data_IF_258462226986
#
_entry.id   IF_258462226986
#
_cell.length_a   1.000
_cell.length_b   1.000
_cell.length_c   1.000
_cell.angle_alpha   90.00
_cell.angle_beta   90.00
_cell.angle_gamma   90.00
#
_symmetry.space_group_name_H-M   'P 1'
#
loop_
_entity.id
_entity.type
_entity.pdbx_description
1 polymer ?
#
# COMPACT_ATOMS: atom_id res chain seq x y z
N UNK A 1 -23.59 -2.04 0.01
CA UNK A 1 -24.63 -1.54 0.18
C UNK A 1 -24.83 -1.33 1.50
N UNK A 2 -25.58 -0.03 1.64
CA UNK A 2 -26.11 0.42 3.47
C UNK A 2 -28.05 0.13 3.53
N UNK A 3 -28.72 -0.44 2.33
CA UNK A 3 -29.84 -0.31 2.06
C UNK A 3 -30.28 -1.89 1.65
N UNK A 4 -30.90 -1.95 1.61
CA UNK A 4 -31.59 -3.43 1.17
C UNK A 4 -32.71 -3.21 -0.29
N UNK A 5 -32.50 -2.83 -1.17
CA UNK A 5 -33.36 -2.93 -2.45
C UNK A 5 -32.55 -3.72 -3.57
N UNK A 6 -34.01 -3.52 -4.73
CA UNK A 6 -33.32 -3.98 -6.02
C UNK A 6 -32.34 -2.81 -7.17
N UNK A 7 -31.65 -3.85 -7.66
CA UNK A 7 -30.69 -2.70 -8.90
C UNK A 7 -31.42 -2.72 -9.96
N UNK A 8 -31.94 -1.50 -10.03
CA UNK A 8 -32.46 -0.95 -11.15
C UNK A 8 -31.42 -1.07 -12.31
N UNK A 9 -30.09 -0.17 -12.25
CA UNK A 9 -29.33 0.25 -13.43
C UNK A 9 -28.23 -0.20 -12.88
N UNK A 10 -26.69 -0.45 -13.53
CA UNK A 10 -25.79 -1.01 -13.53
C UNK A 10 -25.04 0.04 -14.62
N UNK A 11 -24.34 0.94 -14.40
CA UNK A 11 -23.22 2.27 -14.67
C UNK A 11 -22.06 1.93 -15.48
N UNK A 12 -21.72 0.93 -15.13
CA UNK A 12 -20.29 0.53 -15.38
C UNK A 12 -19.83 -0.50 -15.73
N UNK A 13 -18.82 -0.15 -16.37
CA UNK A 13 -18.19 -1.90 -17.34
C UNK A 13 -17.01 -2.42 -16.62
N UNK A 14 -17.12 -3.39 -16.05
CA UNK A 14 -16.06 -4.34 -15.14
C UNK A 14 -14.67 -4.22 -16.18
N UNK A 15 -13.92 -3.87 -15.49
CA UNK A 15 -11.82 -3.24 -15.76
C UNK A 15 -11.89 -2.50 -16.38
N UNK A 16 -12.77 -1.52 -16.35
CA UNK A 16 -12.71 -0.11 -16.49
C UNK A 16 -12.12 1.41 -15.51
N UNK A 17 -11.66 1.73 -15.87
CA UNK A 17 -11.20 2.45 -14.91
C UNK A 17 -12.59 3.53 -14.69
N UNK A 18 -12.51 4.46 -13.12
CA UNK A 18 -13.58 5.39 -12.98
C UNK A 18 -13.02 6.39 -12.44
N UNK A 19 -13.75 7.30 -12.36
CA UNK A 19 -13.04 8.79 -11.54
C UNK A 19 -14.48 8.71 -10.27
N UNK A 20 -13.90 9.37 -9.08
CA UNK A 20 -14.65 9.48 -8.17
C UNK A 20 -15.32 10.47 -8.39
N UNK A 21 -17.16 10.16 -7.08
CA UNK A 21 -18.15 10.63 -7.77
C UNK A 21 -18.67 10.06 -9.01
N UNK A 22 -18.49 9.18 -9.76
CA UNK A 22 -18.96 8.39 -11.04
C UNK A 22 -20.03 7.95 -10.35
N UNK A 23 -21.24 7.95 -10.80
CA UNK A 23 -22.59 7.02 -10.41
C UNK A 23 -21.70 5.54 -11.49
N UNK A 24 -21.79 4.75 -10.21
CA UNK A 24 -21.87 2.94 -10.83
C UNK A 24 -23.23 2.03 -10.77
N UNK A 25 -23.97 2.36 -9.45
CA UNK A 25 -25.15 1.72 -9.46
C UNK A 25 -26.61 2.48 -9.16
N UNK A 26 -27.68 2.34 -9.84
CA UNK A 26 -28.81 3.00 -9.18
C UNK A 26 -29.67 1.72 -8.59
N UNK A 27 -30.24 2.18 -7.42
CA UNK A 27 -31.36 1.09 -6.79
C UNK A 27 -32.49 1.82 -7.59
N UNK A 28 -33.43 1.27 -6.81
CA UNK A 28 -35.09 1.14 -7.19
C UNK A 28 -35.45 2.19 -6.40
N UNK A 29 -35.80 3.65 -6.95
CA UNK A 29 -35.88 4.67 -6.39
C UNK A 29 -36.91 5.52 -6.53
N UNK A 30 -38.27 4.13 -6.96
CA UNK A 30 -39.58 4.70 -7.96
C UNK A 30 -40.52 5.22 -7.09
N UNK A 31 -40.36 5.09 -5.34
CA UNK A 31 -41.22 5.52 -4.59
C UNK A 31 -40.31 6.85 -3.70
N UNK A 32 -39.17 6.70 -3.68
CA UNK A 32 -38.88 7.78 -2.95
C UNK A 32 -38.99 9.38 -4.26
N UNK A 33 -38.99 8.29 -5.07
CA UNK A 33 -38.92 9.81 -5.98
C UNK A 33 -40.36 10.71 -6.43
N UNK A 34 -41.37 9.16 -5.85
CA UNK A 34 -42.85 10.23 -6.30
C UNK A 34 -42.97 10.80 -5.01
N UNK A 35 -42.58 10.13 -3.88
CA UNK A 35 -42.68 11.10 -2.58
C UNK A 35 -42.14 12.16 -2.16
N UNK A 36 -40.70 12.59 -3.13
CA UNK A 36 -40.14 13.64 -3.14
C UNK A 36 -40.92 14.78 -4.33
N UNK A 37 -41.72 14.00 -5.07
CA UNK A 37 -42.39 15.01 -6.14
C UNK A 37 -43.68 15.42 -5.27
N UNK A 38 -44.41 15.05 -4.35
CA UNK A 38 -45.07 15.56 -3.48
C UNK A 38 -45.29 16.40 -2.87
N UNK A 39 -44.14 16.47 -1.92
CA UNK A 39 -43.68 16.95 -0.75
C UNK A 39 -42.83 18.67 -1.43
N UNK A 40 -42.46 18.44 -2.37
CA UNK A 40 -41.52 19.00 -3.24
C UNK A 40 -42.84 20.00 -3.94
N UNK A 41 -44.46 19.64 -3.83
CA UNK A 41 -45.13 20.65 -4.36
C UNK A 41 -45.95 21.26 -3.10
N UNK A 42 -45.57 20.46 -2.03
CA UNK A 42 -46.44 21.03 -0.47
C UNK A 42 -45.51 22.27 -0.50
N UNK A 43 -44.43 21.97 -0.56
CA UNK A 43 -43.06 23.33 0.09
C UNK A 43 -43.76 24.27 -1.01
N UNK A 44 -43.65 24.21 -2.06
CA UNK A 44 -43.92 25.14 -3.13
C UNK A 44 -45.14 25.96 -2.56
N UNK A 45 -46.57 25.49 -2.18
CA UNK A 45 -47.70 25.86 -1.98
C UNK A 45 -47.04 26.45 -0.14
N UNK A 46 -46.75 26.31 0.64
CA UNK A 46 -46.27 26.65 1.72
C UNK A 46 -44.87 27.70 2.07
N UNK A 47 -44.45 27.69 0.54
CA UNK A 47 -43.77 29.02 -0.04
C UNK A 47 -44.60 30.62 -0.15
N UNK A 48 -45.08 30.02 -0.69
CA UNK A 48 -46.90 31.15 -1.63
C UNK A 48 -47.46 31.62 -0.40
N UNK A 49 -47.68 30.59 0.29
CA UNK A 49 -48.40 31.46 1.93
C UNK A 49 -47.91 32.03 2.60
N UNK A 50 -46.30 32.02 2.85
CA UNK A 50 -45.26 32.42 3.76
C UNK A 50 -44.83 33.88 2.90
N UNK A 51 -45.05 34.06 1.89
CA UNK A 51 -44.52 35.20 1.23
C UNK A 51 -45.60 36.42 0.84
N UNK A 52 -46.62 35.59 0.84
CA UNK A 52 -48.30 36.59 1.15
C UNK A 52 -48.60 36.92 2.51
N UNK A 53 -48.27 35.73 3.56
CA UNK A 53 -47.81 36.34 5.08
C UNK A 53 -47.01 37.03 5.14
N UNK A 54 -46.36 37.10 4.83
CA UNK A 54 -44.49 38.15 4.78
C UNK A 54 -45.40 39.49 4.47
N UNK A 55 -46.08 39.37 2.90
CA UNK A 55 -46.43 41.07 2.70
C UNK A 55 -47.38 41.36 3.17
N UNK A 56 -48.60 40.73 4.14
CA UNK A 56 -49.77 41.18 5.10
C UNK A 56 -49.21 41.65 6.03
N UNK A 57 -48.19 40.84 6.42
CA UNK A 57 -47.45 41.26 7.65
C UNK A 57 -46.67 42.64 7.89
N UNK A 58 -46.34 42.82 6.70
CA UNK A 58 -45.75 44.06 6.35
C UNK A 58 -46.20 45.62 6.27
N UNK A 59 -47.85 45.19 5.91
CA UNK A 59 -48.78 46.06 6.02
C UNK A 59 -50.21 46.14 7.19
N UNK A 60 -49.10 45.44 8.42
CA UNK A 60 -49.89 45.53 9.44
C UNK A 60 -51.05 44.49 9.69
N UNK A 61 -51.47 43.71 8.44
CA UNK A 61 -52.52 43.03 8.29
C UNK A 61 -53.25 41.82 8.74
N UNK A 62 -51.87 41.16 9.35
CA UNK A 62 -51.97 39.63 10.07
C UNK A 62 -51.01 39.94 11.35
N UNK A 63 -51.41 38.99 12.64
CA UNK A 63 -50.82 39.07 13.73
C UNK A 63 -49.20 38.20 13.00
N UNK A 64 -48.47 38.74 14.18
CA UNK A 64 -46.61 38.31 14.15
C UNK A 64 -46.99 36.17 14.17
N UNK A 65 -47.82 35.95 15.19
CA UNK A 65 -48.40 34.33 14.88
C UNK A 65 -48.70 34.18 14.12
N UNK A 66 -49.40 33.94 13.16
CA UNK A 66 -49.93 33.64 11.72
C UNK A 66 -48.71 33.84 10.73
N UNK A 67 -47.79 34.85 11.07
CA UNK A 67 -46.42 34.64 10.09
C UNK A 67 -45.27 33.53 10.38
N UNK A 68 -45.06 33.76 11.94
CA UNK A 68 -44.41 32.75 12.51
C UNK A 68 -45.15 31.12 12.21
N UNK A 69 -46.05 30.73 12.19
CA UNK A 69 -46.66 29.58 11.68
C UNK A 69 -46.92 29.42 10.01
N UNK A 70 -46.93 30.23 9.34
CA UNK A 70 -46.30 29.77 8.19
C UNK A 70 -45.01 29.63 7.76
N UNK A 71 -43.79 30.37 8.10
CA UNK A 71 -42.63 30.25 8.33
C UNK A 71 -42.19 28.66 8.99
N UNK A 72 -42.91 28.59 10.23
CA UNK A 72 -42.18 27.02 10.75
C UNK A 72 -43.07 25.82 9.77
N UNK A 73 -44.27 26.09 9.12
CA UNK A 73 -44.59 25.54 7.89
C UNK A 73 -43.94 25.28 7.06
N UNK A 74 -42.98 26.39 6.43
CA UNK A 74 -42.24 26.32 5.50
C UNK A 74 -41.18 25.24 5.65
N UNK A 75 -40.53 25.78 6.80
CA UNK A 75 -38.91 25.28 7.34
C UNK A 75 -39.39 23.53 7.84
N UNK A 76 -40.26 23.00 8.12
CA UNK A 76 -40.87 21.79 8.44
C UNK A 76 -41.19 20.95 7.21
N UNK A 77 -41.40 21.03 6.00
CA UNK A 77 -41.98 20.84 4.30
C UNK A 77 -40.59 21.04 3.83
N UNK A 78 -39.31 21.78 4.05
CA UNK A 78 -38.12 21.92 3.70
C UNK A 78 -37.46 20.64 4.81
N UNK A 79 -37.52 20.28 5.90
CA UNK A 79 -36.65 19.15 5.97
C UNK A 79 -37.38 17.99 5.74
N UNK A 80 -38.62 17.83 5.25
CA UNK A 80 -39.43 16.64 4.73
C UNK A 80 -38.80 16.39 3.33
N UNK A 81 -38.39 17.59 2.48
CA UNK A 81 -37.75 17.81 1.25
C UNK A 81 -36.15 16.99 1.32
N UNK A 82 -35.66 17.29 2.10
CA UNK A 82 -34.38 17.23 1.99
C UNK A 82 -34.06 15.65 2.96
N UNK A 83 -34.89 15.00 3.67
CA UNK A 83 -35.12 14.11 4.33
C UNK A 83 -35.16 13.32 3.21
N UNK A 84 -35.96 13.02 2.43
CA UNK A 84 -36.25 12.18 0.93
C UNK A 84 -35.18 12.32 -0.04
N UNK A 85 -34.74 13.33 -0.31
CA UNK A 85 -33.05 13.34 -1.01
C UNK A 85 -31.90 13.04 -0.79
N UNK A 86 -31.88 12.80 0.63
CA UNK A 86 -30.71 12.19 1.18
C UNK A 86 -31.32 10.59 1.17
N UNK A 87 -32.76 9.96 1.07
CA UNK A 87 -32.70 8.75 0.54
C UNK A 87 -32.45 7.92 -0.74
N UNK A 88 -32.75 9.25 -1.52
CA UNK A 88 -32.82 9.33 -2.88
C UNK A 88 -30.99 8.91 -3.21
N UNK A 89 -30.49 10.05 -2.53
CA UNK A 89 -28.97 9.68 -2.63
C UNK A 89 -28.70 8.67 -2.18
N UNK A 90 -28.55 7.59 -1.07
CA UNK A 90 -28.33 6.60 -0.55
C UNK A 90 -28.33 5.38 -1.73
N UNK A 91 -29.57 5.78 -2.39
CA UNK A 91 -29.83 4.59 -3.36
C UNK A 91 -29.01 5.09 -4.87
N UNK A 92 -28.09 6.00 -4.47
CA UNK A 92 -27.45 5.99 -5.69
C UNK A 92 -25.56 5.71 -5.31
N UNK A 93 -25.09 4.77 -5.87
CA UNK A 93 -23.92 3.90 -5.45
C UNK A 93 -22.98 4.89 -6.36
N UNK A 94 -21.95 5.19 -5.85
CA UNK A 94 -20.67 6.18 -6.68
C UNK A 94 -19.77 5.42 -6.29
N UNK A 95 -18.46 5.95 -6.92
CA UNK A 95 -17.19 5.15 -6.77
C UNK A 95 -16.44 6.04 -5.73
N UNK A 96 -15.88 6.33 -4.60
CA UNK A 96 -15.52 6.97 -3.38
C UNK A 96 -13.97 7.33 -3.84
N UNK A 97 -13.49 6.43 -4.36
CA UNK A 97 -11.77 7.15 -5.05
C UNK A 97 -11.50 6.70 -6.87
N UNK A 98 -10.67 7.39 -7.41
CA UNK A 98 -10.32 7.19 -8.49
C UNK A 98 -9.91 5.79 -8.82
N UNK A 99 -10.34 4.48 -9.55
CA UNK A 99 -9.59 3.30 -9.72
C UNK A 99 -10.49 2.94 -10.46
N UNK A 100 -10.05 1.03 -10.75
CA UNK A 100 -10.30 0.54 -11.73
C UNK A 100 -11.74 -0.72 -11.09
N UNK A 101 -12.62 -0.92 -11.86
CA UNK A 101 -13.73 -1.58 -11.40
C UNK A 101 -13.45 -3.19 -11.26
N UNK A 102 -13.52 -3.68 -10.23
CA UNK A 102 -13.42 -5.53 -10.59
C UNK A 102 -14.90 -6.03 -10.84
N UNK A 103 -14.75 -6.97 -10.75
CA UNK A 103 -15.71 -8.21 -11.09
C UNK A 103 -17.22 -7.86 -10.55
N UNK A 104 -18.10 -7.62 -11.09
CA UNK A 104 -19.75 -7.28 -10.48
C UNK A 104 -19.87 -8.96 -9.93
N UNK A 105 -20.76 -8.87 -9.17
CA UNK A 105 -20.84 -9.92 -8.22
C UNK A 105 -22.70 -10.43 -8.25
N UNK A 106 -23.86 -8.89 -9.02
CA UNK A 106 -24.47 -9.09 -9.02
C UNK A 106 -25.44 -8.15 -10.55
N UNK A 107 -26.11 -8.60 -11.02
CA UNK A 107 -27.13 -8.11 -12.23
C UNK A 107 -28.24 -7.13 -11.92
N UNK A 108 -28.87 -6.47 -13.18
CA UNK A 108 -29.49 -5.63 -12.85
C UNK A 108 -30.77 -6.51 -12.62
N UNK A 109 -31.94 -5.83 -11.37
CA UNK A 109 -32.91 -6.56 -11.15
C UNK A 109 -32.54 -7.64 -9.83
N UNK A 110 -31.86 -7.88 -9.68
CA UNK A 110 -31.18 -8.41 -8.51
C UNK A 110 -31.44 -7.64 -7.00
N UNK A 111 -32.02 -8.23 -6.01
CA UNK A 111 -32.07 -7.82 -4.60
C UNK A 111 -31.27 -7.67 -3.59
N UNK A 112 -30.27 -6.73 -3.30
CA UNK A 112 -29.13 -6.58 -2.72
C UNK A 112 -29.76 -6.28 -1.04
N UNK A 113 -28.79 -6.93 -0.51
CA UNK A 113 -28.87 -6.18 1.59
C UNK A 113 -28.04 -5.69 1.91
N UNK A 114 -27.91 -4.64 2.69
CA UNK A 114 -26.83 -4.03 3.82
C UNK A 114 -25.66 -5.02 3.79
N UNK A 115 -24.37 -4.51 3.28
CA UNK A 115 -23.31 -5.58 3.85
C UNK A 115 -22.87 -5.87 2.25
N UNK A 116 -24.24 -6.76 1.40
CA UNK A 116 -23.50 -6.97 0.18
C UNK A 116 -22.48 -6.19 -0.37
N UNK A 117 -21.61 -6.65 -1.31
CA UNK A 117 -20.61 -6.53 -2.29
C UNK A 117 -20.73 -6.95 -3.15
N UNK A 118 -21.19 -5.28 -4.50
CA UNK A 118 -21.57 -5.30 -5.25
C UNK A 118 -20.46 -5.35 -6.18
N UNK A 119 -19.80 -4.68 -6.34
CA UNK A 119 -18.35 -4.76 -6.70
C UNK A 119 -17.15 -4.10 -6.32
N UNK A 120 -15.95 -4.10 -6.31
CA UNK A 120 -14.39 -3.45 -5.56
C UNK A 120 -13.84 -2.88 -6.44
N UNK A 121 -13.30 -1.61 -6.26
CA UNK A 121 -12.67 -0.58 -7.07
C UNK A 121 -11.07 -0.67 -6.20
N UNK A 122 -10.20 -0.60 -7.00
CA UNK A 122 -8.90 -0.80 -6.81
C UNK A 122 -8.13 0.01 -7.65
N UNK A 123 -7.21 1.38 -6.29
CA UNK A 123 -6.70 2.27 -6.60
C UNK A 123 -5.03 1.32 -6.60
N UNK A 124 -4.79 0.83 -8.34
CA UNK A 124 -3.24 0.66 -8.71
C UNK A 124 -2.14 1.20 -8.56
N UNK A 125 -2.50 2.58 -8.32
CA UNK A 125 -0.98 3.44 -8.56
C UNK A 125 -0.20 3.56 -7.87
N UNK A 126 -0.65 3.10 -6.35
CA UNK A 126 0.53 2.71 -5.43
C UNK A 126 -0.23 1.88 -4.56
N UNK A 127 0.91 0.80 -4.79
CA UNK A 127 0.76 -0.66 -4.05
C UNK A 127 1.40 -0.94 -2.66
N UNK A 128 0.96 -1.50 -1.78
CA UNK A 128 1.51 -1.40 -0.21
C UNK A 128 1.94 -3.40 -0.74
N UNK A 129 3.62 -3.14 -0.53
CA UNK A 129 4.19 -4.95 -0.14
C UNK A 129 3.93 -4.77 1.02
N UNK A 130 4.04 -6.00 1.45
CA UNK A 130 3.85 -6.46 3.04
C UNK A 130 4.92 -7.58 3.20
N UNK A 131 5.73 -7.71 4.29
CA UNK A 131 6.89 -8.71 4.62
C UNK A 131 6.97 -9.02 5.80
N UNK A 132 6.82 -10.29 6.36
CA UNK A 132 7.26 -10.62 7.77
C UNK A 132 8.62 -10.89 8.29
N UNK A 133 9.58 -10.18 8.62
CA UNK A 133 11.10 -9.78 8.96
C UNK A 133 11.40 -10.77 10.32
N UNK A 134 12.60 -11.24 10.67
CA UNK A 134 13.18 -11.56 12.28
C UNK A 134 13.27 -11.15 12.93
N UNK A 135 12.78 -10.97 13.65
CA UNK A 135 12.77 -9.63 15.26
C UNK A 135 14.52 -9.31 15.14
N UNK A 136 15.20 -10.35 14.92
CA UNK A 136 16.99 -9.98 15.18
C UNK A 136 17.33 -8.70 13.82
N UNK A 137 16.44 -8.37 13.04
CA UNK A 137 16.57 -7.00 12.16
C UNK A 137 15.68 -5.92 12.75
N UNK A 138 15.04 -5.99 14.01
CA UNK A 138 14.65 -4.51 14.42
C UNK A 138 15.31 -3.31 14.51
N UNK A 139 16.20 -3.17 14.91
CA UNK A 139 17.15 -2.37 15.02
C UNK A 139 17.73 -1.76 13.57
N UNK A 140 17.78 -2.44 12.45
CA UNK A 140 18.34 -2.59 11.64
C UNK A 140 17.45 -1.63 10.31
N UNK A 141 16.09 -1.42 10.42
CA UNK A 141 14.88 -1.40 9.43
C UNK A 141 14.32 -0.10 10.33
N UNK A 142 14.45 1.08 9.38
CA UNK A 142 13.68 2.20 9.54
C UNK A 142 12.69 2.93 9.14
N UNK A 143 11.87 3.29 9.21
CA UNK A 143 11.15 4.13 8.27
C UNK A 143 11.81 4.70 7.29
N UNK A 144 11.39 5.07 5.82
CA UNK A 144 12.09 5.42 4.63
C UNK A 144 13.03 4.69 3.96
N UNK A 145 13.40 3.85 4.33
CA UNK A 145 14.68 2.69 4.18
C UNK A 145 14.04 2.34 2.57
N UNK A 146 14.75 2.37 1.86
CA UNK A 146 15.14 1.90 0.50
C UNK A 146 14.80 0.34 0.80
N UNK A 147 13.79 -0.33 -0.07
CA UNK A 147 13.45 -1.61 -0.79
C UNK A 147 13.66 -1.79 -1.99
N UNK A 148 14.00 -2.96 -2.14
CA UNK A 148 14.43 -3.27 -3.99
C UNK A 148 12.94 -5.02 -3.88
N UNK A 149 11.88 -4.83 -4.55
CA UNK A 149 10.70 -5.71 -4.64
C UNK A 149 11.26 -6.30 -6.11
N UNK A 150 10.97 -7.59 -5.84
CA UNK A 150 11.28 -8.58 -6.96
C UNK A 150 9.86 -8.97 -7.06
N UNK A 151 9.59 -9.60 -8.50
CA UNK A 151 8.48 -10.72 -8.37
C UNK A 151 8.85 -11.99 -8.97
N UNK A 152 8.49 -12.96 -8.56
CA UNK A 152 8.53 -14.25 -8.78
C UNK A 152 8.41 -14.64 -10.04
N UNK A 153 7.69 -14.14 -11.44
CA UNK A 153 7.01 -14.32 -12.21
C UNK A 153 8.10 -13.18 -13.33
N UNK A 154 9.16 -12.14 -12.59
CA UNK A 154 9.57 -11.13 -13.89
C UNK A 154 11.16 -10.85 -12.89
N UNK A 155 11.92 -10.63 -14.12
CA UNK A 155 13.44 -9.85 -13.18
C UNK A 155 13.37 -8.88 -12.71
N UNK A 156 12.23 -7.98 -13.36
CA UNK A 156 11.62 -6.74 -13.19
C UNK A 156 12.12 -6.05 -11.87
N UNK A 157 13.17 -5.18 -11.30
CA UNK A 157 13.27 -5.12 -9.69
C UNK A 157 12.39 -3.64 -9.45
N UNK A 158 11.51 -3.36 -8.91
CA UNK A 158 10.68 -2.13 -8.10
C UNK A 158 11.23 -1.86 -7.07
N UNK A 159 11.61 0.00 -7.02
CA UNK A 159 12.39 0.51 -5.75
C UNK A 159 10.78 0.63 -5.39
N UNK A 160 10.93 0.55 -3.78
CA UNK A 160 10.17 1.22 -3.05
C UNK A 160 10.64 1.90 -1.55
N UNK A 161 9.53 2.17 -0.56
CA UNK A 161 10.23 2.76 1.00
C UNK A 161 9.35 2.11 1.72
N UNK A 162 9.83 1.87 3.12
CA UNK A 162 9.31 1.28 4.18
C UNK A 162 8.52 2.22 4.71
N UNK A 163 7.31 1.88 4.51
CA UNK A 163 5.81 3.09 5.02
C UNK A 163 5.74 2.84 6.36
N UNK A 164 5.47 1.62 6.95
CA UNK A 164 5.12 0.94 8.06
C UNK A 164 6.30 0.34 8.79
N UNK A 165 6.42 -0.07 9.60
CA UNK A 165 6.60 -0.98 10.75
C UNK A 165 5.95 -1.23 12.17
N UNK A 166 5.43 -2.44 11.75
CA UNK A 166 4.69 -3.43 12.96
C UNK A 166 5.41 -2.92 14.15
N UNK A 167 4.34 -2.19 15.34
CA UNK A 167 5.29 -2.37 16.58
C UNK A 167 5.09 -3.81 17.36
N UNK A 168 4.08 -4.48 16.79
CA UNK A 168 3.79 -5.78 17.69
C UNK A 168 4.98 -6.80 16.69
N UNK A 169 5.66 -7.22 17.51
CA UNK A 169 6.57 -8.69 17.20
C UNK A 169 5.48 -10.02 17.15
N UNK A 170 5.22 -10.92 16.82
CA UNK A 170 4.60 -11.90 17.02
C UNK A 170 5.46 -13.39 17.49
N UNK A 171 5.16 -13.65 18.59
CA UNK A 171 5.88 -14.44 19.69
C UNK A 171 6.05 -15.96 19.19
N UNK A 172 5.24 -16.43 17.89
CA UNK A 172 5.29 -17.68 18.03
C UNK A 172 6.13 -17.54 16.39
N UNK A 173 6.17 -16.96 15.31
CA UNK A 173 6.89 -16.56 14.22
C UNK A 173 8.11 -16.20 14.60
N UNK A 174 8.01 -15.19 15.56
CA UNK A 174 9.50 -14.43 16.21
C UNK A 174 9.65 -13.30 14.79
N UNK A 175 8.72 -12.75 13.97
CA UNK A 175 9.08 -11.69 13.17
C UNK A 175 8.05 -10.47 13.46
N UNK A 176 8.16 -9.53 12.75
CA UNK A 176 7.01 -8.34 12.87
C UNK A 176 7.34 -7.99 10.63
N UNK A 177 6.06 -7.34 10.90
CA UNK A 177 5.64 -7.16 9.37
C UNK A 177 6.03 -5.51 9.41
N UNK A 178 6.33 -5.55 7.94
CA UNK A 178 6.87 -3.86 7.48
C UNK A 178 5.96 -3.83 6.56
N UNK A 179 5.47 -2.79 5.99
CA UNK A 179 4.76 -2.62 4.63
C UNK A 179 5.58 -1.51 3.94
N UNK A 180 5.80 -1.46 2.67
CA UNK A 180 6.74 -0.75 1.76
C UNK A 180 5.52 -0.42 0.66
N UNK A 181 5.88 1.07 0.34
CA UNK A 181 4.92 2.00 -0.60
C UNK A 181 5.68 1.27 -2.23
N UNK A 182 5.01 1.49 -2.93
CA UNK A 182 5.79 1.26 -4.07
C UNK A 182 4.98 1.94 -5.38
N UNK A 183 5.41 2.52 -6.02
CA UNK A 183 4.72 3.51 -7.39
C UNK A 183 4.28 1.69 -8.39
N UNK A 184 3.33 2.34 -9.20
CA UNK A 184 2.47 1.31 -9.52
C UNK A 184 2.58 1.83 -11.19
N UNK A 185 3.53 1.25 -12.48
CA UNK A 185 3.05 1.67 -13.80
C UNK A 185 2.00 0.63 -14.32
N UNK A 186 0.83 0.40 -13.67
CA UNK A 186 -0.28 -0.13 -13.39
C UNK A 186 0.01 -1.93 -14.29
N UNK A 187 1.53 -2.66 -13.76
CA UNK A 187 1.81 -3.79 -14.39
C UNK A 187 1.37 -4.47 -13.37
N UNK A 188 1.60 -4.24 -12.19
CA UNK A 188 1.38 -5.40 -10.99
C UNK A 188 -0.28 -5.19 -10.07
N UNK A 189 -0.66 -6.57 -9.74
CA UNK A 189 -1.69 -6.55 -9.57
C UNK A 189 -1.75 -6.89 -7.78
N UNK A 190 -2.66 -6.23 -7.01
CA UNK A 190 -3.20 -6.52 -5.78
C UNK A 190 -3.04 -8.46 -5.76
N UNK A 191 -2.60 -9.25 -4.64
CA UNK A 191 -2.57 -10.25 -4.39
C UNK A 191 -1.01 -11.03 -4.83
N UNK A 192 -0.27 -10.48 -5.58
CA UNK A 192 0.67 -11.35 -6.59
C UNK A 192 1.71 -11.47 -5.06
N UNK A 193 2.84 -12.52 -5.31
CA UNK A 193 3.87 -12.59 -4.62
C UNK A 193 4.85 -12.18 -5.17
N UNK A 194 5.36 -11.05 -4.26
CA UNK A 194 6.66 -10.48 -4.14
C UNK A 194 7.70 -10.85 -3.43
N UNK A 195 9.18 -10.63 -3.96
CA UNK A 195 9.99 -10.75 -2.53
C UNK A 195 10.85 -9.73 -1.88
N UNK A 196 10.81 -9.27 -1.36
CA UNK A 196 11.80 -7.97 -0.64
C UNK A 196 13.05 -8.06 -0.64
N UNK A 197 13.83 -7.13 -1.08
CA UNK A 197 15.30 -7.36 -0.46
C UNK A 197 15.37 -5.91 0.49
N UNK A 198 16.07 -6.42 1.18
CA UNK A 198 16.30 -5.74 2.47
C UNK A 198 17.86 -5.56 2.14
N UNK A 199 18.72 -4.37 1.87
CA UNK A 199 20.19 -4.11 2.03
C UNK A 199 20.25 -3.30 3.35
N UNK A 200 20.73 -4.09 4.13
CA UNK A 200 21.15 -3.39 5.32
C UNK A 200 22.95 -2.82 5.17
N UNK A 201 23.45 -2.13 5.82
CA UNK A 201 24.59 -1.41 5.85
C UNK A 201 25.51 -2.56 5.34
N UNK A 202 26.20 -2.33 3.81
CA UNK A 202 27.38 -3.14 4.01
C UNK A 202 28.23 -2.19 4.43
N UNK A 203 28.84 -3.40 5.89
CA UNK A 203 30.56 -3.12 6.25
C UNK A 203 31.00 -3.50 5.44
N UNK A 204 32.17 -2.24 4.85
CA UNK A 204 33.56 -2.52 4.03
C UNK A 204 34.09 -3.97 4.71
N UNK A 205 34.36 -4.61 3.69
CA UNK A 205 34.71 -6.21 4.28
C UNK A 205 36.01 -6.58 3.15
N UNK A 206 36.57 -6.87 3.42
CA UNK A 206 37.59 -7.30 2.62
C UNK A 206 37.14 -8.82 2.32
N UNK A 207 36.96 -8.98 0.89
CA UNK A 207 36.30 -10.25 0.70
C UNK A 207 37.46 -10.71 -0.35
N UNK A 208 38.08 -12.28 0.50
CA UNK A 208 38.56 -12.75 -0.86
C UNK A 208 38.22 -13.75 -1.29
N UNK A 209 38.81 -14.91 -2.80
CA UNK A 209 38.76 -15.54 -3.13
C UNK A 209 38.31 -17.40 -2.40
N UNK A 210 37.75 -18.00 -1.88
CA UNK A 210 37.53 -19.34 -0.95
C UNK A 210 38.92 -20.04 -1.59
N UNK A 211 39.64 -19.82 -2.50
CA UNK A 211 40.99 -20.49 -2.99
C UNK A 211 42.10 -20.02 -2.32
N UNK A 212 42.09 -19.09 -1.91
CA UNK A 212 42.98 -18.24 -1.28
C UNK A 212 42.85 -18.57 0.29
N UNK A 213 42.29 -19.57 1.06
CA UNK A 213 42.14 -20.06 2.34
C UNK A 213 42.57 -21.25 2.85
N UNK A 214 43.42 -21.00 3.92
CA UNK A 214 44.17 -21.98 4.22
C UNK A 214 43.63 -22.61 5.51
N UNK A 215 42.96 -23.54 5.53
CA UNK A 215 42.09 -24.41 7.12
C UNK A 215 44.00 -24.87 7.65
N UNK A 216 44.32 -25.19 8.76
CA UNK A 216 45.09 -25.92 9.26
C UNK A 216 44.67 -25.68 10.52
N UNK A 217 44.62 -27.11 11.31
CA UNK A 217 43.94 -27.42 12.22
C UNK A 217 42.58 -26.83 12.75
N UNK A 218 42.38 -25.92 13.86
CA UNK A 218 41.21 -25.16 14.25
C UNK A 218 41.30 -23.55 13.43
N UNK A 219 42.38 -23.14 12.86
CA UNK A 219 42.80 -21.98 12.33
C UNK A 219 42.57 -21.60 11.07
N UNK A 220 43.07 -20.54 10.54
CA UNK A 220 42.50 -19.76 8.92
C UNK A 220 43.58 -19.32 8.56
N UNK A 221 43.96 -19.54 7.73
CA UNK A 221 45.68 -18.58 7.29
C UNK A 221 45.36 -18.30 5.48
N UNK A 222 45.90 -17.10 5.33
CA UNK A 222 45.86 -16.74 4.42
C UNK A 222 47.42 -16.19 3.97
N UNK A 223 47.80 -16.49 2.26
CA UNK A 223 49.53 -16.27 1.73
C UNK A 223 49.59 -14.79 1.35
N UNK A 224 49.77 -13.58 2.62
CA UNK A 224 50.07 -12.63 2.01
C UNK A 224 51.74 -11.87 1.24
N UNK A 225 51.60 -11.05 0.18
CA UNK A 225 53.13 -10.90 -0.46
C UNK A 225 53.40 -9.78 0.36
N UNK A 226 54.45 -10.17 1.18
CA UNK A 226 55.23 -9.28 1.45
C UNK A 226 56.50 -8.32 0.74
N UNK A 227 57.27 -7.28 1.25
CA UNK A 227 58.36 -6.51 0.85
C UNK A 227 59.61 -7.88 -0.02
N UNK A 228 60.03 -7.83 -1.20
CA UNK A 228 60.54 -8.72 -1.77
C UNK A 228 59.66 -9.41 -2.89
N UNK A 229 58.55 -9.52 -2.75
CA UNK A 229 57.65 -10.74 -3.16
C UNK A 229 58.13 -11.90 -2.05
N UNK A 230 58.34 -12.02 -1.02
CA UNK A 230 58.34 -13.04 -0.15
C UNK A 230 56.85 -13.18 0.88
N UNK A 231 56.45 -14.57 0.46
CA UNK A 231 55.13 -15.32 0.85
C UNK A 231 55.33 -14.89 2.52
N UNK A 232 54.34 -14.17 3.39
CA UNK A 232 54.07 -14.18 4.88
C UNK A 232 53.11 -14.94 5.25
N UNK A 233 52.77 -16.07 5.78
CA UNK A 233 51.21 -16.68 6.29
C UNK A 233 51.05 -16.03 7.01
N UNK A 234 49.79 -15.44 7.67
CA UNK A 234 48.65 -14.42 7.87
C UNK A 234 47.49 -15.39 8.82
N UNK A 235 47.16 -15.29 9.85
CA UNK A 235 46.36 -15.84 10.52
C UNK A 235 45.31 -14.89 10.19
N UNK A 236 43.81 -15.27 9.41
CA UNK A 236 42.80 -14.32 9.97
C UNK A 236 41.63 -15.39 10.37
N UNK A 237 40.96 -14.12 10.48
CA UNK A 237 39.33 -14.35 10.93
C UNK A 237 38.06 -14.50 9.87
N UNK A 238 37.48 -14.61 9.36
CA UNK A 238 37.02 -15.60 8.51
C UNK A 238 35.24 -15.14 8.68
N UNK A 239 34.58 -14.12 8.19
CA UNK A 239 32.79 -13.94 8.38
C UNK A 239 31.60 -15.09 7.37
N UNK A 240 31.59 -14.55 6.59
CA UNK A 240 30.27 -15.01 5.59
C UNK A 240 31.31 -15.33 4.17
N UNK A 241 30.57 -16.36 3.86
CA UNK A 241 30.61 -16.98 2.72
C UNK A 241 29.57 -16.67 1.30
N UNK A 242 29.97 -15.67 0.55
CA UNK A 242 28.95 -15.33 -0.56
C UNK A 242 29.64 -15.48 -2.13
N UNK A 243 29.01 -16.43 -3.54
CA UNK A 243 29.61 -16.02 -4.10
C UNK A 243 30.80 -16.64 -4.31
N UNK A 244 31.38 -17.46 -3.57
CA UNK A 244 32.58 -18.34 -4.26
C UNK A 244 33.74 -17.64 -3.24
N UNK A 245 33.40 -16.48 -2.57
CA UNK A 245 34.61 -15.28 -2.06
C UNK A 245 33.99 -15.38 -0.27
N UNK A 246 35.06 -15.39 0.54
CA UNK A 246 35.18 -14.87 1.89
C UNK A 246 35.27 -13.87 2.77
N UNK A 247 34.42 -13.51 3.35
CA UNK A 247 34.76 -11.86 4.25
C UNK A 247 36.06 -12.68 5.19
N UNK A 248 37.05 -11.75 5.08
CA UNK A 248 37.95 -11.56 5.96
C UNK A 248 37.38 -10.19 6.87
N UNK A 249 36.85 -10.53 8.33
CA UNK A 249 37.02 -9.68 9.38
C UNK A 249 38.13 -9.44 10.42
N UNK A 250 39.30 -9.71 10.14
CA UNK A 250 40.31 -9.62 10.97
C UNK A 250 41.46 -10.43 10.59
N UNK A 251 42.79 -9.80 10.24
CA UNK A 251 44.29 -9.81 9.66
C UNK A 251 44.49 -9.65 8.32
N UNK A 252 44.08 -9.15 7.73
CA UNK A 252 44.09 -8.15 6.20
C UNK A 252 43.74 -6.78 6.34
N UNK A 253 44.45 -6.43 5.17
CA UNK A 253 44.21 -4.68 5.37
C UNK A 253 43.62 -4.66 3.44
N UNK A 254 43.06 -3.81 3.12
CA UNK A 254 42.71 -3.52 2.19
C UNK A 254 43.71 -3.08 0.89
N UNK A 255 44.83 -3.20 1.49
CA UNK A 255 46.38 -2.77 0.43
C UNK A 255 47.19 -4.20 -0.18
N UNK A 256 46.56 -5.48 1.01
CA UNK A 256 47.32 -6.40 1.09
C UNK A 256 47.17 -7.17 -0.42
N UNK A 257 48.17 -7.54 -0.83
CA UNK A 257 48.31 -8.59 -1.86
C UNK A 257 48.20 -9.86 -1.15
N UNK A 258 47.77 -10.92 -2.34
CA UNK A 258 47.00 -11.87 -1.63
C UNK A 258 47.38 -13.33 -2.32
N UNK A 259 48.08 -14.33 -2.20
CA UNK A 259 48.07 -15.52 -3.34
C UNK A 259 46.74 -16.01 -3.34
N UNK A 260 45.64 -16.46 -4.75
CA UNK A 260 44.45 -17.20 -4.81
C UNK A 260 44.86 -18.47 -5.48
N UNK A 261 46.32 -18.42 -6.22
CA UNK A 261 45.90 -19.71 -7.10
C UNK A 261 47.56 -20.51 -6.44
N UNK A 262 47.33 -21.63 -6.51
CA UNK A 262 48.74 -22.71 -6.46
C UNK A 262 48.91 -22.60 -5.16
N UNK A 263 47.95 -22.57 -3.88
CA UNK A 263 48.17 -21.74 -2.49
C UNK A 263 49.03 -23.31 -2.28
N UNK A 264 48.53 -24.56 -2.24
CA UNK A 264 48.95 -25.68 -1.76
C UNK A 264 50.30 -25.79 -1.90
N UNK A 265 50.83 -25.20 -2.66
CA UNK A 265 52.45 -25.31 -3.50
C UNK A 265 53.12 -24.58 -2.75
N UNK A 266 52.94 -23.80 -2.20
CA UNK A 266 53.21 -22.77 -1.58
C UNK A 266 53.75 -22.82 -0.28
N UNK A 267 54.88 -22.54 0.62
CA UNK A 267 55.24 -22.47 2.02
C UNK A 267 55.58 -20.83 2.34
N UNK A 268 55.36 -20.57 3.53
CA UNK A 268 56.20 -18.98 3.91
C UNK A 268 57.38 -19.19 3.74
N UNK A 269 58.06 -17.79 3.39
CA UNK A 269 59.61 -17.74 3.31
C UNK A 269 59.95 -17.51 1.89
N UNK A 270 58.82 -18.22 0.99
CA UNK A 270 59.18 -18.57 -0.96
C UNK A 270 58.90 -17.30 -1.31
N UNK A 271 60.38 -16.99 -2.54
CA UNK A 271 60.32 -15.79 -2.74
C UNK A 271 59.02 -16.24 -4.20
N UNK A 272 58.21 -15.35 -4.65
CA UNK A 272 57.27 -15.71 -5.77
C UNK A 272 57.23 -14.34 -7.07
N UNK A 273 56.98 -15.26 -7.75
CA UNK A 273 56.96 -13.76 -9.35
C UNK A 273 55.68 -13.55 -9.80
N UNK A 274 55.25 -12.38 -9.28
CA UNK A 274 53.85 -11.66 -9.75
C UNK A 274 53.06 -12.05 -11.35
N UNK A 275 52.64 -12.99 -11.76
CA UNK A 275 52.14 -13.06 -12.78
C UNK A 275 51.38 -11.59 -13.20
#
# INVERSE_FOLDING_TARGET
STIAEKIKEILFVEGVAVKKDKILVILNNFEETAILKQFEAELKEAEINYQRALSLSKKGNISQSVLDNRLTEKIRLTGKVDEIKAKINDLVLKAPFDGTIGLRNYSVGAFIKPGDVITTIYDFNTLKVEASVPEAYVDKIKIKDTVKIKLNSSDVVYSGEVYVIDPYVDNKTRTFRIISKIENKKELKPGMMAKKILNFDSKEGVLVPESAIIPIDNQTFIYVIGDENIIKKVQVFTGKRLDGKVEIKKGLKLSDKIVFEGVNKLKAGIKVKIK
#
